data_IF_768530652140
#
_entry.id   IF_768530652140
#
_cell.length_a   1.000
_cell.length_b   1.000
_cell.length_c   1.000
_cell.angle_alpha   90.00
_cell.angle_beta   90.00
_cell.angle_gamma   90.00
#
_symmetry.space_group_name_H-M   'P 1'
#
loop_
_entity.id
_entity.type
_entity.pdbx_description
1 polymer ?
#
# COMPACT_ATOMS: atom_id res chain seq x y z
N UNK A 1 8.33 10.60 -1.81
CA UNK A 1 6.98 11.76 -2.69
C UNK A 1 5.70 10.87 -1.71
N UNK A 2 5.37 10.93 -0.81
CA UNK A 2 4.26 10.27 -0.48
C UNK A 2 3.12 9.33 -1.47
N UNK A 3 2.69 9.77 -2.33
CA UNK A 3 2.02 9.83 -3.63
C UNK A 3 2.39 9.36 -4.77
N UNK A 4 3.59 8.40 -5.35
CA UNK A 4 3.96 7.90 -6.48
C UNK A 4 2.89 6.89 -7.45
N UNK A 5 2.63 6.02 -6.80
CA UNK A 5 1.58 5.30 -7.13
C UNK A 5 -0.02 5.96 -8.08
N UNK A 6 -0.36 6.43 -7.07
CA UNK A 6 -1.32 7.55 -7.98
C UNK A 6 -0.99 7.89 -9.59
N UNK A 7 0.15 8.13 -9.53
CA UNK A 7 0.70 8.83 -10.85
C UNK A 7 0.98 7.82 -11.54
N UNK A 8 1.22 6.65 -11.21
CA UNK A 8 1.90 5.39 -12.48
C UNK A 8 3.09 4.85 -12.51
N UNK A 9 3.85 5.25 -11.06
CA UNK A 9 5.07 4.65 -10.88
C UNK A 9 5.28 3.43 -10.16
N UNK A 10 4.01 2.71 -9.89
CA UNK A 10 3.45 1.81 -9.39
C UNK A 10 4.18 0.35 -10.37
N UNK A 11 3.94 0.90 -11.47
CA UNK A 11 4.46 -0.09 -12.83
C UNK A 11 6.04 -0.39 -12.44
N UNK A 12 6.81 0.95 -12.44
CA UNK A 12 8.24 1.12 -12.45
C UNK A 12 8.47 0.15 -11.02
N UNK A 13 8.28 0.34 -9.97
CA UNK A 13 8.55 -0.56 -8.84
C UNK A 13 8.31 -1.83 -8.85
N UNK A 14 6.94 -2.40 -9.40
CA UNK A 14 7.20 -3.74 -10.37
C UNK A 14 7.85 -4.35 -11.19
N UNK A 15 8.64 -3.45 -11.76
CA UNK A 15 9.47 -3.65 -13.00
C UNK A 15 10.87 -4.11 -12.38
N UNK A 16 11.16 -3.14 -10.91
CA UNK A 16 12.39 -3.68 -10.32
C UNK A 16 12.22 -4.69 -9.51
N UNK A 17 11.15 -5.15 -8.72
CA UNK A 17 11.07 -6.04 -7.83
C UNK A 17 11.48 -7.72 -9.23
N UNK A 18 10.24 -7.49 -10.42
CA UNK A 18 10.70 -8.55 -11.38
C UNK A 18 11.91 -8.94 -11.40
N UNK A 19 12.75 -7.76 -11.67
CA UNK A 19 14.16 -7.97 -12.62
C UNK A 19 15.20 -8.31 -11.38
N UNK A 20 14.58 -8.31 -10.27
CA UNK A 20 16.05 -8.42 -9.10
C UNK A 20 16.94 -7.69 -8.84
N UNK A 21 16.42 -6.36 -9.13
CA UNK A 21 17.17 -5.12 -8.90
C UNK A 21 17.08 -4.91 -7.07
N UNK A 22 15.44 -5.24 -6.92
CA UNK A 22 15.71 -4.86 -5.26
C UNK A 22 15.91 -5.95 -4.29
N UNK A 23 16.55 -5.94 -3.02
CA UNK A 23 15.90 -7.15 -2.01
C UNK A 23 14.99 -7.00 -1.44
N UNK A 24 14.99 -5.54 -0.88
CA UNK A 24 13.81 -5.30 0.00
C UNK A 24 13.30 -3.52 -0.45
N UNK A 25 12.03 -2.95 0.06
CA UNK A 25 11.69 -1.91 -0.25
C UNK A 25 10.88 -0.98 1.17
N UNK A 26 11.34 0.47 1.44
CA UNK A 26 10.50 0.87 2.34
C UNK A 26 9.97 2.03 1.50
N UNK A 27 8.80 1.81 1.79
CA UNK A 27 7.44 2.80 1.48
C UNK A 27 6.46 3.97 1.94
N UNK A 28 5.78 4.48 1.57
CA UNK A 28 4.85 5.23 2.35
C UNK A 28 3.84 4.32 2.56
N UNK A 29 2.89 4.23 3.67
CA UNK A 29 1.48 4.00 3.45
C UNK A 29 0.45 4.47 2.16
N UNK A 30 0.56 5.68 2.11
CA UNK A 30 -0.27 6.27 0.41
C UNK A 30 0.38 5.53 -0.40
N UNK A 31 1.34 5.32 -0.93
CA UNK A 31 2.00 4.08 -2.25
C UNK A 31 1.04 3.04 -2.21
N UNK A 32 0.97 2.41 -0.97
CA UNK A 32 0.40 1.35 -1.09
C UNK A 32 -0.71 1.35 -1.41
N UNK A 33 -1.41 1.83 -0.76
CA UNK A 33 -2.96 1.82 -0.33
C UNK A 33 -3.49 2.58 -2.13
N UNK A 34 -2.95 3.76 -2.50
CA UNK A 34 -3.35 3.79 -4.05
C UNK A 34 -2.96 2.82 -5.16
N UNK A 35 -2.00 1.76 -4.60
CA UNK A 35 -1.59 1.01 -6.18
C UNK A 35 -2.82 0.21 -6.09
N UNK A 36 -3.46 -0.10 -4.81
CA UNK A 36 -4.72 -0.72 -4.43
C UNK A 36 -5.48 -0.26 -5.89
N UNK A 37 -6.12 0.67 -5.74
CA UNK A 37 -6.80 0.95 -7.07
C UNK A 37 -6.71 0.34 -8.22
N UNK A 38 -5.49 0.15 -8.57
CA UNK A 38 -4.76 -0.43 -9.95
C UNK A 38 -4.93 -2.08 -10.17
N UNK A 39 -5.14 -2.79 -9.01
CA UNK A 39 -5.18 -4.29 -8.75
C UNK A 39 -6.48 -4.42 -9.06
N UNK A 40 -7.85 -3.53 -7.91
CA UNK A 40 -8.97 -3.46 -7.60
C UNK A 40 -9.22 -3.44 -8.73
N UNK A 41 -8.96 -2.62 -9.70
CA UNK A 41 -9.45 -1.98 -11.33
C UNK A 41 -10.58 -0.78 -10.63
N UNK A 42 -10.35 -0.47 -9.41
CA UNK A 42 -11.10 0.93 -8.39
C UNK A 42 -10.89 2.35 -9.87
N UNK A 43 -11.67 2.94 -10.50
CA UNK A 43 -11.34 4.16 -11.32
C UNK A 43 -10.47 5.19 -10.60
N UNK A 44 -9.58 5.38 -11.48
CA UNK A 44 -8.85 7.18 -11.33
C UNK A 44 -8.66 7.30 -12.85
N UNK A 45 -9.06 8.75 -12.73
CA UNK A 45 -8.88 9.54 -14.33
C UNK A 45 -7.87 10.71 -13.99
N UNK A 46 -7.38 11.14 -15.26
CA UNK A 46 -6.59 11.89 -15.35
C UNK A 46 -7.32 13.67 -15.43
N UNK A 47 -6.84 14.19 -14.04
CA UNK A 47 -7.49 15.76 -13.80
C UNK A 47 -6.54 16.91 -14.07
N UNK A 48 -6.31 17.56 -13.58
CA UNK A 48 -5.74 18.82 -13.92
C UNK A 48 -4.90 19.34 -12.54
N UNK A 49 -3.82 20.22 -12.72
CA UNK A 49 -3.26 20.87 -11.44
C UNK A 49 -4.25 21.98 -11.28
N UNK A 50 -4.60 22.84 -12.63
CA UNK A 50 -5.42 24.28 -12.55
C UNK A 50 -6.51 24.09 -12.36
N UNK A 51 -7.41 23.58 -10.93
CA UNK A 51 -8.38 23.34 -11.19
C UNK A 51 -8.69 24.10 -9.34
N UNK A 52 -10.11 24.39 -9.49
CA UNK A 52 -10.76 25.04 -7.82
C UNK A 52 -10.85 23.51 -6.77
N UNK A 53 -10.72 23.28 -6.11
CA UNK A 53 -10.76 22.30 -5.23
C UNK A 53 -12.09 22.09 -4.45
N UNK A 54 -12.90 23.15 -3.80
CA UNK A 54 -14.22 23.54 -3.80
C UNK A 54 -15.24 22.96 -4.26
N UNK A 55 -14.37 23.39 -5.72
CA UNK A 55 -15.77 23.07 -6.88
C UNK A 55 -15.96 20.91 -7.22
N UNK A 56 -14.46 20.96 -6.85
CA UNK A 56 -14.08 19.18 -6.80
C UNK A 56 -14.87 18.59 -5.67
N UNK A 57 -15.05 19.37 -4.01
CA UNK A 57 -15.08 18.20 -3.24
C UNK A 57 -17.01 18.52 -3.28
N UNK A 58 -17.43 19.68 -3.84
CA UNK A 58 -18.82 19.84 -3.82
C UNK A 58 -19.38 18.46 -4.84
N UNK A 59 -18.44 18.00 -5.60
CA UNK A 59 -18.78 16.87 -6.52
C UNK A 59 -17.95 15.34 -6.08
N UNK A 60 -17.86 15.22 -4.63
CA UNK A 60 -17.42 13.86 -4.00
C UNK A 60 -15.72 13.83 -4.85
N UNK A 61 -14.98 14.91 -5.65
CA UNK A 61 -14.03 14.14 -6.18
C UNK A 61 -12.18 14.85 -5.26
N UNK A 62 -11.79 14.13 -4.92
CA UNK A 62 -10.40 14.13 -4.01
C UNK A 62 -9.36 14.49 -5.54
N UNK A 63 -8.72 15.25 -5.46
CA UNK A 63 -7.56 15.41 -6.47
C UNK A 63 -6.33 15.12 -5.46
N UNK A 64 -5.63 14.60 -6.64
CA UNK A 64 -3.73 13.96 -5.85
C UNK A 64 -3.16 14.62 -7.13
N UNK A 65 -2.31 15.36 -6.70
CA UNK A 65 -1.82 16.49 -8.30
C UNK A 65 -2.69 16.62 -9.28
N UNK A 66 -2.32 15.98 -10.61
CA UNK A 66 -3.45 15.99 -11.85
C UNK A 66 -3.95 14.92 -11.81
N UNK A 67 -4.13 14.35 -10.94
CA UNK A 67 -5.10 12.53 -10.89
C UNK A 67 -6.52 13.13 -10.21
N UNK A 68 -7.71 12.94 -10.85
CA UNK A 68 -8.93 12.82 -9.65
C UNK A 68 -9.35 11.16 -9.35
N UNK A 69 -9.94 11.21 -8.27
CA UNK A 69 -10.58 10.04 -7.76
C UNK A 69 -12.08 10.50 -6.99
N UNK A 70 -12.69 9.51 -7.22
CA UNK A 70 -14.27 10.33 -6.90
C UNK A 70 -13.92 8.76 -4.90
N UNK A 71 -14.67 9.74 -4.37
CA UNK A 71 -14.38 9.85 -3.08
C UNK A 71 -15.86 8.41 -3.01
N UNK A 72 -16.42 8.20 -2.91
CA UNK A 72 -17.38 7.04 -3.03
C UNK A 72 -17.09 5.53 -3.72
N UNK A 73 -16.60 5.96 -4.87
CA UNK A 73 -16.48 5.05 -6.27
C UNK A 73 -14.82 4.57 -6.02
N UNK A 74 -14.28 5.06 -5.47
CA UNK A 74 -12.65 4.33 -5.09
C UNK A 74 -12.19 4.49 -3.66
N UNK A 75 -12.54 5.43 -2.98
CA UNK A 75 -11.69 5.54 -1.94
C UNK A 75 -12.62 4.72 -1.07
N UNK A 76 -13.33 5.09 -0.62
CA UNK A 76 -14.92 4.27 -0.01
C UNK A 76 -14.70 2.64 -0.25
N UNK A 77 -14.60 2.15 -1.82
CA UNK A 77 -14.91 0.98 -2.22
C UNK A 77 -13.99 0.49 -1.80
N UNK A 78 -12.38 1.11 -1.73
CA UNK A 78 -11.28 0.61 -1.36
C UNK A 78 -10.73 0.05 0.30
N UNK A 79 -11.70 0.83 1.22
CA UNK A 79 -11.61 0.83 2.34
C UNK A 79 -12.70 -0.13 2.62
N UNK A 80 -13.98 -0.73 2.11
CA UNK A 80 -14.00 -1.63 2.10
C UNK A 80 -13.45 -3.19 1.93
N UNK A 81 -12.31 -2.86 0.51
CA UNK A 81 -11.86 -3.79 0.78
C UNK A 81 -10.87 -4.23 1.15
N UNK A 82 -10.58 -3.28 1.88
CA UNK A 82 -9.09 -3.42 2.91
C UNK A 82 -9.61 -3.93 4.37
N UNK A 83 -10.70 -3.50 4.55
CA UNK A 83 -11.90 -3.84 5.67
C UNK A 83 -12.01 -5.41 5.95
N UNK A 84 -12.44 -6.22 4.41
CA UNK A 84 -12.78 -7.08 4.37
C UNK A 84 -11.50 -7.99 4.42
N UNK A 85 -10.42 -7.78 3.75
CA UNK A 85 -8.47 -8.32 4.17
C UNK A 85 -8.59 -8.31 5.42
N UNK A 86 -8.43 -7.32 6.11
CA UNK A 86 -8.49 -7.58 7.40
C UNK A 86 -9.45 -8.78 8.13
N UNK A 87 -10.81 -8.39 8.20
CA UNK A 87 -11.09 -9.63 8.25
C UNK A 87 -11.30 -10.95 8.16
N UNK A 88 -10.62 -11.23 6.83
CA UNK A 88 -10.14 -12.26 6.51
C UNK A 88 -9.21 -12.73 7.20
N UNK A 89 -7.98 -12.28 7.48
CA UNK A 89 -6.46 -12.11 7.86
C UNK A 89 -6.42 -13.03 8.87
N UNK A 90 -5.89 -14.28 9.35
CA UNK A 90 -5.57 -14.90 10.71
C UNK A 90 -4.48 -13.73 11.59
N UNK A 91 -4.76 -12.65 11.83
CA UNK A 91 -3.58 -11.73 12.24
C UNK A 91 -4.15 -11.94 14.19
N UNK A 92 -3.29 -12.83 14.52
CA UNK A 92 -3.24 -13.33 16.11
C UNK A 92 -2.28 -13.23 17.13
N UNK A 93 -1.17 -11.94 16.81
CA UNK A 93 0.03 -11.36 17.24
C UNK A 93 0.51 -10.28 16.46
N UNK A 94 1.17 -9.45 17.71
CA UNK A 94 1.80 -8.24 16.87
C UNK A 94 2.81 -8.69 15.35
N UNK A 95 2.50 -7.76 14.32
CA UNK A 95 3.05 -7.67 13.21
C UNK A 95 4.04 -6.32 12.93
N UNK A 96 4.53 -6.58 11.85
CA UNK A 96 5.61 -5.75 10.76
C UNK A 96 4.69 -5.12 10.04
N UNK A 97 4.99 -4.22 9.72
CA UNK A 97 4.63 -3.76 8.20
C UNK A 97 4.68 -4.37 6.87
N UNK A 98 6.29 -5.22 6.98
CA UNK A 98 6.56 -6.17 6.52
C UNK A 98 5.64 -7.34 6.26
N UNK A 99 4.99 -7.81 6.98
CA UNK A 99 4.59 -8.68 7.60
C UNK A 99 3.11 -8.43 6.57
N UNK A 100 2.54 -7.28 7.21
CA UNK A 100 1.36 -6.64 6.70
C UNK A 100 1.23 -6.40 5.06
N UNK A 101 2.35 -6.15 4.62
CA UNK A 101 2.32 -5.81 3.15
C UNK A 101 2.32 -7.04 2.04
N UNK A 102 2.66 -8.49 3.12
CA UNK A 102 3.03 -9.71 2.36
C UNK A 102 1.59 -9.59 2.74
N UNK A 103 0.68 -9.98 3.56
CA UNK A 103 -0.84 -10.33 4.01
C UNK A 103 -1.84 -9.29 2.66
N UNK A 104 -1.44 -8.11 2.30
CA UNK A 104 -2.07 -7.63 1.19
C UNK A 104 -1.83 -7.81 -0.09
N UNK A 105 -0.86 -8.17 -0.51
CA UNK A 105 0.30 -8.85 -1.57
C UNK A 105 -1.07 -10.19 -2.15
N UNK A 106 -0.74 -11.48 -0.61
CA UNK A 106 -1.32 -12.40 -0.88
C UNK A 106 -2.90 -12.63 -1.25
N UNK A 107 -3.56 -11.03 -0.74
CA UNK A 107 -4.95 -11.52 -0.77
C UNK A 107 -5.10 -10.90 -1.85
N UNK A 108 -4.74 -9.85 -2.43
CA UNK A 108 -4.72 -9.46 -3.85
C UNK A 108 -4.27 -10.42 -4.61
N UNK A 109 -3.68 -10.96 -4.77
CA UNK A 109 -3.38 -11.73 -5.62
C UNK A 109 -4.18 -12.72 -6.19
N UNK A 110 -4.77 -13.35 -4.94
CA UNK A 110 -5.73 -14.34 -5.05
C UNK A 110 -7.09 -13.73 -5.44
N UNK A 111 -7.50 -12.45 -4.82
CA UNK A 111 -8.97 -11.73 -5.16
C UNK A 111 -9.54 -10.32 -5.80
N UNK A 112 -7.72 -9.83 -6.01
CA UNK A 112 -8.21 -8.80 -7.18
C UNK A 112 -8.22 -8.97 -8.49
N UNK A 113 -8.62 -7.82 -9.49
CA UNK A 113 -8.84 -8.11 -10.59
C UNK A 113 -8.02 -7.77 -11.50
N UNK A 114 -6.62 -7.08 -11.35
CA UNK A 114 -6.11 -7.03 -11.91
C UNK A 114 -4.74 -7.49 -11.15
N UNK A 115 -4.19 -8.14 -10.44
CA UNK A 115 -3.00 -8.62 -9.68
C UNK A 115 -1.75 -8.06 -10.14
N UNK A 116 -1.65 -8.15 -11.40
CA UNK A 116 -0.73 -8.15 -12.43
C UNK A 116 -0.10 -6.73 -12.49
N UNK A 117 -0.98 -5.74 -11.87
CA UNK A 117 -1.14 -4.27 -12.17
C UNK A 117 -0.66 -4.03 -10.87
N UNK A 118 0.11 -4.58 -10.14
CA UNK A 118 0.30 -3.68 -8.25
C UNK A 118 1.99 -4.86 -7.98
N UNK A 119 2.53 -3.91 -7.64
CA UNK A 119 3.86 -4.09 -7.03
C UNK A 119 3.76 -4.78 -5.99
N UNK A 120 2.97 -4.26 -4.97
CA UNK A 120 2.41 -4.75 -3.37
C UNK A 120 2.08 -6.66 -3.77
N UNK A 121 1.56 -7.29 -5.21
CA UNK A 121 1.47 -8.43 -5.56
C UNK A 121 2.52 -8.90 -6.05
N UNK A 122 3.47 -7.82 -6.68
CA UNK A 122 4.72 -8.53 -6.77
C UNK A 122 5.60 -8.54 -6.12
N UNK A 123 5.72 -7.53 -5.11
CA UNK A 123 6.45 -8.02 -3.70
C UNK A 123 5.99 -9.66 -2.60
N UNK A 124 4.69 -9.60 -2.85
CA UNK A 124 4.70 -10.70 -2.35
C UNK A 124 5.09 -12.07 -3.21
N UNK A 125 5.04 -11.83 -4.49
CA UNK A 125 5.48 -12.99 -5.58
C UNK A 125 6.98 -13.48 -5.52
N UNK A 126 7.67 -12.10 -5.47
CA UNK A 126 9.10 -12.27 -5.56
C UNK A 126 9.87 -12.28 -4.16
N UNK A 127 9.16 -12.46 -2.92
CA UNK A 127 9.35 -12.79 -1.77
C UNK A 127 10.42 -11.18 -1.45
N UNK A 128 9.96 -10.34 -1.58
CA UNK A 128 10.90 -8.84 -1.56
C UNK A 128 10.05 -8.26 -0.45
N UNK A 129 10.53 -8.42 1.04
CA UNK A 129 9.67 -7.43 2.18
C UNK A 129 9.88 -5.49 1.71
N UNK A 130 8.30 -5.65 1.77
CA UNK A 130 7.79 -4.30 1.85
C UNK A 130 7.64 -3.47 2.99
N UNK A 131 8.28 -3.02 3.54
CA UNK A 131 8.17 -1.66 4.66
C UNK A 131 7.51 -0.37 4.59
N UNK A 132 6.41 -0.18 5.24
CA UNK A 132 5.65 1.01 5.49
C UNK A 132 6.07 2.12 6.82
N UNK A 133 7.46 2.82 6.20
CA UNK A 133 8.07 3.54 7.42
C UNK A 133 6.74 4.94 7.66
N UNK A 134 5.92 4.72 7.01
CA UNK A 134 4.51 6.29 7.46
C UNK A 134 3.09 5.85 7.50
N UNK A 135 3.45 4.46 8.02
CA UNK A 135 1.57 3.60 8.16
C UNK A 135 0.99 4.66 8.69
N UNK A 136 1.06 5.35 9.74
CA UNK A 136 -0.20 6.14 10.18
C UNK A 136 -0.57 7.30 9.74
N UNK A 137 0.03 7.94 8.69
CA UNK A 137 -0.35 9.13 7.66
C UNK A 137 -0.87 8.75 6.41
N UNK A 138 -1.30 7.86 6.45
CA UNK A 138 -2.13 6.53 5.50
C UNK A 138 -3.56 5.78 5.88
N UNK A 139 -4.67 6.13 4.74
CA UNK A 139 -6.27 5.37 4.86
C UNK A 139 -5.78 3.74 5.49
N UNK A 140 -4.58 3.01 5.15
CA UNK A 140 -4.11 2.10 5.91
C UNK A 140 -4.41 1.73 7.47
N UNK A 141 -3.74 3.04 8.07
CA UNK A 141 -3.87 2.98 9.21
C UNK A 141 -5.31 3.39 9.79
N UNK A 142 -5.90 4.03 9.34
CA UNK A 142 -7.02 4.07 10.05
C UNK A 142 -7.83 2.89 10.28
N UNK A 143 -8.22 2.61 8.96
CA UNK A 143 -8.34 0.89 8.52
C UNK A 143 -8.16 -0.15 9.82
N UNK A 144 -6.63 -0.37 9.78
CA UNK A 144 -6.30 -0.63 11.04
C UNK A 144 -6.68 -0.53 12.40
N UNK A 145 -6.95 0.83 12.57
CA UNK A 145 -7.25 1.29 14.06
C UNK A 145 -8.60 1.10 14.48
N UNK A 146 -9.68 0.83 13.41
CA UNK A 146 -10.87 0.23 13.22
C UNK A 146 -11.04 -1.38 13.78
N UNK A 147 -10.29 -1.70 12.74
CA UNK A 147 -9.77 -3.78 13.00
C UNK A 147 -9.43 -3.45 14.62
N UNK A 148 -8.43 -2.76 15.22
CA UNK A 148 -7.77 -2.72 16.48
C UNK A 148 -9.01 -2.29 17.95
N UNK A 149 -10.16 -1.94 17.51
CA UNK A 149 -10.98 -1.60 18.37
C UNK A 149 -11.62 -2.64 18.90
N UNK A 150 -12.21 -3.88 17.55
CA UNK A 150 -12.06 -4.93 17.67
C UNK A 150 -11.52 -6.42 18.40
N UNK A 151 -9.90 -6.44 17.36
CA UNK A 151 -9.51 -7.40 17.84
C UNK A 151 -8.24 -6.66 18.35
N UNK A 152 -7.90 -6.65 19.97
CA UNK A 152 -6.34 -6.21 20.20
C UNK A 152 -5.40 -7.07 19.99
N UNK A 153 -5.51 -7.87 18.65
CA UNK A 153 -3.62 -8.20 18.52
C UNK A 153 -3.77 -7.29 17.38
N UNK A 154 -4.41 -6.29 16.63
CA UNK A 154 -3.64 -6.06 15.46
C UNK A 154 -3.26 -4.76 15.70
N UNK A 155 -1.84 -5.05 16.23
CA UNK A 155 -0.95 -4.15 16.48
C UNK A 155 0.62 -4.23 15.77
N UNK A 156 1.05 -3.18 15.86
CA UNK A 156 2.69 -3.09 15.22
C UNK A 156 3.68 -3.41 16.21
N UNK A 157 4.35 -4.18 15.57
CA UNK A 157 5.88 -4.56 16.24
C UNK A 157 6.93 -3.49 15.81
N UNK A 158 6.67 -2.46 16.29
CA UNK A 158 7.77 -1.60 15.50
C UNK A 158 9.31 -1.69 15.74
N UNK A 159 9.19 -2.12 16.80
CA UNK A 159 10.92 -2.74 17.45
C UNK A 159 11.65 -3.65 16.57
N UNK A 160 10.55 -5.05 16.39
CA UNK A 160 10.94 -5.96 15.49
C UNK A 160 11.48 -5.73 13.96
N UNK A 161 10.47 -4.76 13.90
CA UNK A 161 10.79 -4.09 12.20
C UNK A 161 11.70 -3.18 12.15
N UNK A 162 12.29 -2.73 12.97
CA UNK A 162 13.54 -1.70 12.96
C UNK A 162 14.87 -3.01 13.22
N UNK A 163 14.71 -4.33 13.40
CA UNK A 163 15.72 -5.19 13.56
C UNK A 163 15.88 -6.29 12.17
N UNK A 164 14.68 -6.15 12.18
CA UNK A 164 14.24 -7.15 10.57
C UNK A 164 15.15 -6.03 9.38
N UNK A 165 14.83 -4.70 9.72
CA UNK A 165 15.51 -3.66 8.67
C UNK A 165 16.74 -3.55 8.54
N UNK A 166 17.45 -3.62 10.33
CA UNK A 166 18.92 -3.65 10.71
C UNK A 166 19.84 -4.47 10.13
N UNK A 167 18.86 -6.05 10.30
CA UNK A 167 19.93 -7.34 10.16
C UNK A 167 19.65 -7.15 8.43
N UNK A 168 18.72 -6.71 7.81
CA UNK A 168 18.93 -6.77 6.25
C UNK A 168 20.16 -6.17 5.47
N UNK A 169 20.47 -4.66 6.15
CA UNK A 169 21.68 -3.61 6.30
C UNK A 169 22.88 -4.77 7.36
N UNK A 170 23.12 -4.94 7.69
CA UNK A 170 23.99 -5.82 8.33
C UNK A 170 24.46 -6.52 7.81
N UNK A 171 23.68 -7.56 6.82
CA UNK A 171 24.07 -8.72 6.41
C UNK A 171 24.36 -8.86 5.05
N UNK A 172 24.17 -7.49 4.62
CA UNK A 172 24.56 -7.27 2.56
C UNK A 172 25.95 -6.85 3.23
N UNK A 173 26.04 -8.05 1.72
CA UNK A 173 27.67 -7.89 1.06
C UNK A 173 27.92 -6.61 0.46
N UNK A 174 26.91 -6.46 -0.31
CA UNK A 174 26.92 -5.17 -1.69
C UNK A 174 25.41 -4.56 -1.07
N UNK A 175 25.42 -3.20 -1.31
CA UNK A 175 24.31 -2.27 -1.37
C UNK A 175 24.46 -1.19 -1.99
N UNK A 176 23.15 -1.09 -2.51
CA UNK A 176 23.32 0.50 -3.27
C UNK A 176 21.79 1.06 -2.96
N UNK A 177 21.79 2.14 -3.00
CA UNK A 177 20.08 2.80 -2.36
C UNK A 177 19.54 3.17 -4.05
N UNK A 178 18.42 2.87 -4.46
CA UNK A 178 17.80 3.10 -5.57
C UNK A 178 16.63 4.57 -5.44
#
# INVERSE_FOLDING_TARGET
SGALTPVGFGGIFKSLIERGFVDWIITTGANVYHEDHFAWGLPIKQGSFDVDDMKLYEKEIVRIRDVFIKYYETLAAEDQVIQKIFKDSLIDKPFTTAEFSNIIGMISKERSKYPEKSFVTAAYDYDVPLYISTLKDSSLALNLAVHRLRNKTYSLDFVREILEQSSIVYNSKKSGIL
#
